data_IF_080028126786
#
_entry.id   IF_080028126786
#
_cell.length_a   1.000
_cell.length_b   1.000
_cell.length_c   1.000
_cell.angle_alpha   90.00
_cell.angle_beta   90.00
_cell.angle_gamma   90.00
#
_symmetry.space_group_name_H-M   'P 1'
#
loop_
_entity.id
_entity.type
_entity.pdbx_description
1 polymer ?
#
# COMPACT_ATOMS: atom_id res chain seq x y z
N UNK A 1 20.46 -6.21 -4.50
CA UNK A 1 18.97 -5.99 -4.03
C UNK A 1 18.15 -7.13 -4.26
N UNK A 2 17.46 -7.90 -3.32
CA UNK A 2 16.39 -8.82 -4.07
C UNK A 2 15.45 -7.69 -4.55
N UNK A 3 14.37 -7.74 -5.35
CA UNK A 3 13.09 -7.24 -5.92
C UNK A 3 12.01 -6.91 -4.70
N UNK A 4 11.40 -7.93 -3.89
CA UNK A 4 11.11 -7.29 -2.69
C UNK A 4 11.83 -6.18 -1.71
N UNK A 5 13.06 -6.69 -1.01
CA UNK A 5 13.69 -5.88 -0.62
C UNK A 5 13.46 -4.10 -1.09
N UNK A 6 14.27 -3.79 -2.70
CA UNK A 6 13.87 -2.68 -3.15
C UNK A 6 12.25 -1.86 -3.22
N UNK A 7 11.26 -2.97 -3.22
CA UNK A 7 10.03 -2.58 -3.25
C UNK A 7 9.89 -1.87 -1.81
N UNK A 8 10.12 -2.56 -0.73
CA UNK A 8 9.93 -2.62 1.02
C UNK A 8 10.48 -1.12 1.11
N UNK A 9 11.79 -1.12 0.39
CA UNK A 9 12.77 0.84 0.74
C UNK A 9 11.84 1.82 0.16
N UNK A 10 11.24 1.24 -0.90
CA UNK A 10 10.55 2.60 -1.94
C UNK A 10 9.49 2.85 -1.32
N UNK A 11 8.36 1.88 -0.85
CA UNK A 11 7.57 2.43 -0.14
C UNK A 11 7.65 2.82 1.59
N UNK A 12 9.03 2.30 2.28
CA UNK A 12 9.33 3.20 3.58
C UNK A 12 9.95 4.40 3.01
N UNK A 13 10.45 4.75 2.50
CA UNK A 13 10.86 6.05 1.98
C UNK A 13 9.74 6.84 1.39
N UNK A 14 8.74 6.24 0.40
CA UNK A 14 7.74 6.83 -0.12
C UNK A 14 6.40 7.43 1.63
N UNK A 15 6.89 6.75 2.65
CA UNK A 15 5.61 6.76 4.08
C UNK A 15 6.81 8.07 4.70
N UNK A 16 8.15 7.69 4.79
CA UNK A 16 8.69 8.71 5.11
C UNK A 16 9.04 10.39 5.19
N UNK A 17 8.82 10.19 3.51
CA UNK A 17 8.33 11.66 2.83
C UNK A 17 7.08 12.09 2.87
N UNK A 18 5.92 11.36 3.16
CA UNK A 18 4.08 12.12 3.06
C UNK A 18 3.74 11.79 4.70
N UNK A 19 4.18 11.40 5.74
CA UNK A 19 4.28 11.05 7.06
C UNK A 19 3.14 12.41 7.36
N UNK A 20 3.51 13.96 7.22
CA UNK A 20 3.12 14.57 6.99
C UNK A 20 2.03 15.40 6.91
N UNK A 21 1.92 14.82 5.97
CA UNK A 21 0.33 14.80 4.65
C UNK A 21 -0.83 13.47 5.08
N UNK A 22 0.18 12.30 5.20
CA UNK A 22 -1.32 11.56 5.83
C UNK A 22 -1.86 12.24 7.38
N UNK A 23 -1.22 12.58 8.26
CA UNK A 23 -1.66 13.33 9.52
C UNK A 23 -2.07 14.78 8.88
N UNK A 24 -2.42 15.57 8.02
CA UNK A 24 -2.86 16.37 7.80
C UNK A 24 -4.33 15.93 7.24
N UNK A 25 -4.03 14.80 6.43
CA UNK A 25 -5.57 14.35 5.73
C UNK A 25 -6.49 13.55 6.79
N UNK A 26 -5.81 13.39 8.02
CA UNK A 26 -6.52 12.61 8.85
C UNK A 26 -6.52 11.08 8.81
N UNK A 27 -5.54 10.54 7.88
CA UNK A 27 -4.97 9.08 7.60
C UNK A 27 -4.52 8.69 8.96
N UNK A 28 -4.93 7.50 9.36
CA UNK A 28 -4.21 6.56 10.24
C UNK A 28 -3.01 6.05 9.69
N UNK A 29 -2.25 5.72 10.56
CA UNK A 29 -0.72 4.50 10.18
C UNK A 29 -0.82 3.69 11.22
N UNK A 30 -1.00 2.34 10.50
CA UNK A 30 -0.44 1.59 11.20
C UNK A 30 0.69 0.51 10.51
N UNK A 31 1.98 0.24 11.16
CA UNK A 31 2.06 -0.75 10.19
C UNK A 31 2.98 -2.49 11.45
N UNK A 32 1.59 -3.20 10.74
CA UNK A 32 1.23 -4.57 11.30
C UNK A 32 2.52 -5.14 11.20
N UNK A 33 3.43 -5.55 10.24
CA UNK A 33 4.24 -6.28 9.52
C UNK A 33 5.25 -5.38 9.32
N UNK A 34 6.77 -6.03 9.84
CA UNK A 34 7.88 -4.95 9.05
C UNK A 34 9.16 -6.24 9.53
N UNK A 35 9.60 -7.09 8.48
CA UNK A 35 10.51 -8.19 9.05
C UNK A 35 10.83 -8.57 7.70
N UNK A 36 11.97 -9.23 7.59
CA UNK A 36 12.79 -9.53 6.23
C UNK A 36 11.87 -10.07 4.77
N UNK A 37 10.98 -10.53 4.91
CA UNK A 37 9.71 -11.38 4.24
C UNK A 37 8.84 -10.15 3.77
N UNK A 38 8.31 -9.46 4.92
CA UNK A 38 6.94 -8.83 4.56
C UNK A 38 6.87 -7.26 5.21
N UNK A 39 6.14 -6.58 4.66
CA UNK A 39 6.00 -5.55 5.29
C UNK A 39 4.49 -4.94 4.85
N UNK A 40 3.79 -4.76 6.38
CA UNK A 40 2.04 -4.97 5.92
C UNK A 40 1.65 -4.13 6.56
N UNK A 41 1.12 -2.67 5.76
CA UNK A 41 0.72 -0.82 6.45
C UNK A 41 -0.65 -1.19 6.22
N UNK A 42 -1.12 -0.99 7.40
CA UNK A 42 -2.88 0.09 7.29
C UNK A 42 -2.55 1.33 7.30
N UNK A 43 -3.46 2.19 6.04
CA UNK A 43 -3.96 3.25 6.42
C UNK A 43 -5.72 3.63 6.35
N UNK A 44 -5.97 4.06 7.39
CA UNK A 44 -7.27 4.28 7.54
C UNK A 44 -7.90 5.19 7.80
N UNK A 45 -8.86 5.87 7.50
CA UNK A 45 -9.73 7.18 7.66
C UNK A 45 -11.37 6.75 7.89
N UNK A 46 -12.13 7.88 8.22
CA UNK A 46 -12.89 7.35 8.71
C UNK A 46 -14.00 6.51 8.28
N UNK A 47 -13.54 6.44 6.95
CA UNK A 47 -15.01 5.75 5.80
C UNK A 47 -14.28 4.67 5.07
N UNK A 48 -12.78 4.77 5.14
CA UNK A 48 -11.97 4.14 4.24
C UNK A 48 -10.87 3.33 5.00
N UNK A 49 -10.38 1.90 4.46
CA UNK A 49 -8.89 1.80 4.87
C UNK A 49 -8.58 0.59 3.42
N UNK A 50 -6.83 1.21 3.31
CA UNK A 50 -6.02 1.47 2.49
C UNK A 50 -5.13 0.17 3.20
N UNK A 51 -4.84 -1.00 2.43
CA UNK A 51 -3.68 -2.04 2.92
C UNK A 51 -2.48 -2.08 1.89
N UNK A 52 -1.79 -1.57 2.17
CA UNK A 52 0.08 -1.45 1.55
C UNK A 52 0.45 -2.50 1.88
N UNK A 53 0.61 -3.94 0.95
CA UNK A 53 1.57 -5.19 1.48
C UNK A 53 2.85 -5.18 0.54
N UNK A 54 3.59 -5.66 1.14
CA UNK A 54 5.09 -5.90 0.29
C UNK A 54 5.61 -7.48 0.91
N UNK A 55 5.45 -8.55 -0.23
CA UNK A 55 5.85 -9.56 0.26
C UNK A 55 5.75 -10.67 -1.06
N UNK A 56 6.26 -11.81 -1.15
CA UNK A 56 6.53 -12.37 -2.17
C UNK A 56 5.94 -13.54 -1.57
N UNK A 57 4.27 -13.41 -2.59
CA UNK A 57 3.63 -15.01 -2.50
C UNK A 57 3.63 -15.74 -3.51
N UNK A 58 3.03 -16.88 -3.04
CA UNK A 58 3.31 -18.44 -3.76
C UNK A 58 1.61 -18.23 -4.84
N UNK A 59 0.51 -17.94 -4.33
CA UNK A 59 -0.48 -17.82 -4.94
C UNK A 59 -1.41 -16.59 -4.99
N UNK A 60 -1.09 -15.80 -5.62
CA UNK A 60 -1.62 -14.36 -5.96
C UNK A 60 -1.84 -13.45 -6.98
N UNK A 61 -2.24 -12.58 -7.19
CA UNK A 61 -2.38 -12.15 -8.64
C UNK A 61 -1.42 -10.74 -8.85
N UNK A 62 -0.92 -10.52 -7.69
CA UNK A 62 0.87 -9.56 -7.41
C UNK A 62 2.22 -10.55 -7.60
N UNK A 63 3.06 -9.39 -7.79
CA UNK A 63 4.15 -10.31 -7.73
C UNK A 63 4.22 -9.87 -6.29
N UNK A 64 5.03 -8.85 -6.16
CA UNK A 64 5.74 -8.29 -4.90
C UNK A 64 4.75 -7.19 -3.57
N UNK A 65 4.05 -6.48 -4.79
CA UNK A 65 3.11 -5.38 -4.23
C UNK A 65 1.89 -5.48 -4.48
N UNK A 66 1.00 -5.23 -3.26
CA UNK A 66 -0.41 -4.82 -3.76
C UNK A 66 -0.77 -3.54 -2.66
N UNK A 67 -1.38 -2.38 -3.34
CA UNK A 67 -2.66 -1.84 -2.54
C UNK A 67 -4.06 -1.88 -2.64
N UNK A 68 -4.38 -2.03 -1.82
CA UNK A 68 -6.00 -2.05 -1.75
C UNK A 68 -6.92 -1.48 -0.73
N UNK A 69 -7.69 -0.10 -1.28
CA UNK A 69 -8.52 0.52 -0.72
C UNK A 69 -10.02 -0.08 -0.42
N UNK A 70 -10.33 -0.06 0.62
CA UNK A 70 -11.81 -0.95 0.74
C UNK A 70 -13.36 0.05 1.45
N UNK A 71 -13.85 0.01 1.37
CA UNK A 71 -15.07 1.21 2.27
C UNK A 71 -16.10 0.24 2.40
N UNK A 72 -16.88 0.79 3.30
CA UNK A 72 -17.79 0.57 3.33
C UNK A 72 -19.31 0.85 2.51
N UNK A 73 -20.04 0.12 2.03
CA UNK A 73 -21.20 0.56 0.92
C UNK A 73 -21.63 -0.45 1.00
N UNK A 74 -23.26 0.10 1.61
CA UNK A 74 -24.73 -0.51 2.06
C UNK A 74 -24.44 -1.80 3.05
N UNK A 75 -23.39 -0.94 3.97
CA UNK A 75 -23.15 -2.35 5.16
C UNK A 75 -22.36 -3.22 4.68
N UNK A 76 -22.14 -3.14 3.66
CA UNK A 76 -20.81 -3.97 3.16
C UNK A 76 -19.20 -3.80 2.37
N UNK A 77 -18.32 -4.18 2.81
CA UNK A 77 -16.79 -3.86 2.81
C UNK A 77 -17.05 -3.86 1.52
N UNK A 78 -16.13 -3.33 0.42
CA UNK A 78 -16.38 -3.74 -0.79
C UNK A 78 -14.86 -2.86 -0.97
N UNK A 79 -14.25 -3.38 -2.22
CA UNK A 79 -12.81 -3.08 -2.96
C UNK A 79 -13.26 -1.80 -3.25
N UNK A 80 -12.65 -0.85 -3.03
CA UNK A 80 -12.93 0.32 -4.05
C UNK A 80 -11.84 0.59 -5.18
N UNK A 81 -10.77 0.26 -4.98
CA UNK A 81 -9.84 0.43 -5.50
C UNK A 81 -8.61 -0.57 -5.23
N UNK A 82 -7.84 -1.33 -6.71
CA UNK A 82 -7.46 -2.27 -5.98
C UNK A 82 -6.03 -2.20 -6.97
N UNK A 83 -4.48 -2.14 -7.13
CA UNK A 83 -3.51 -2.38 -7.75
C UNK A 83 -2.30 -3.17 -7.09
N UNK A 84 -1.92 -4.09 -8.00
CA UNK A 84 -1.20 -4.83 -8.09
C UNK A 84 0.10 -4.81 -8.80
N UNK A 85 0.75 -5.03 -8.68
CA UNK A 85 2.46 -5.05 -9.40
C UNK A 85 2.36 -6.46 -10.69
N UNK A 86 3.51 -6.27 -11.36
CA UNK A 86 3.77 -7.91 -12.34
C UNK A 86 5.53 -7.30 -12.45
N UNK A 87 5.61 -8.61 -12.87
CA UNK A 87 7.31 -8.67 -13.77
C UNK A 87 7.55 -8.05 -14.01
N UNK A 88 6.93 -6.50 -15.20
CA UNK A 88 7.03 -5.65 -15.55
C UNK A 88 6.76 -4.11 -15.26
N UNK A 89 6.41 -3.96 -14.00
CA UNK A 89 6.66 -3.13 -13.24
C UNK A 89 8.04 -2.20 -12.78
N UNK A 90 8.09 -0.78 -12.73
CA UNK A 90 9.30 -0.14 -12.84
C UNK A 90 9.30 0.30 -11.03
N UNK A 91 10.56 0.10 -10.81
CA UNK A 91 10.47 0.90 -9.12
C UNK A 91 9.50 2.26 -8.90
N UNK A 92 9.60 2.98 -10.08
CA UNK A 92 9.12 4.54 -9.80
C UNK A 92 7.50 4.82 -10.00
N UNK A 93 7.05 3.00 -10.64
CA UNK A 93 5.46 2.89 -11.08
C UNK A 93 5.00 2.81 -9.53
N UNK A 94 5.66 2.54 -8.54
CA UNK A 94 5.16 2.21 -7.16
C UNK A 94 4.76 3.63 -6.46
N UNK A 95 5.48 4.49 -6.80
CA UNK A 95 5.91 6.09 -6.28
C UNK A 95 4.41 6.86 -6.35
N UNK A 96 4.22 6.46 -7.74
CA UNK A 96 2.87 6.97 -8.36
C UNK A 96 1.13 6.57 -8.02
N UNK A 97 1.63 4.93 -7.41
CA UNK A 97 0.67 4.37 -7.42
C UNK A 97 0.26 4.44 -6.02
N UNK A 98 1.31 4.45 -5.18
CA UNK A 98 1.05 5.25 -3.52
C UNK A 98 0.70 6.98 -3.41
N UNK A 99 1.20 7.69 -4.43
CA UNK A 99 0.32 8.92 -4.01
C UNK A 99 -1.17 8.98 -4.62
N UNK A 100 -1.39 8.28 -5.90
CA UNK A 100 -2.74 8.06 -6.43
C UNK A 100 -3.52 7.76 -5.41
N UNK A 101 -3.18 6.29 -4.59
CA UNK A 101 -3.92 5.83 -3.87
C UNK A 101 -4.15 6.95 -2.36
N UNK A 102 -3.48 7.96 -2.11
CA UNK A 102 -3.67 8.85 -0.98
C UNK A 102 -4.81 9.83 -1.85
N UNK A 103 -4.49 10.10 -3.00
CA UNK A 103 -5.68 11.00 -3.19
C UNK A 103 -7.25 10.08 -2.97
N UNK A 104 -7.44 8.63 -3.42
CA UNK A 104 -8.58 8.02 -3.17
C UNK A 104 -8.82 7.45 -1.67
N UNK A 105 -7.82 7.51 -0.62
CA UNK A 105 -7.95 7.58 0.48
C UNK A 105 -8.93 8.76 1.50
#
# INVERSE_FOLDING_TARGET
>A
MSRLQEVKKVTKEWLSENINILKQENISLEVLIDNENCLRILLETKDKMGEILVEEPSFAPYKNFKFEIAQIIDNQAQIVNAWYDNENTNIEDYKVILDNGMVLM
#
